data_IF_713548830353
#
_entry.id   IF_713548830353
#
_cell.length_a   1.000
_cell.length_b   1.000
_cell.length_c   1.000
_cell.angle_alpha   90.00
_cell.angle_beta   90.00
_cell.angle_gamma   90.00
#
_symmetry.space_group_name_H-M   'P 1'
#
loop_
_entity.id
_entity.type
_entity.pdbx_description
1 polymer ?
#
# COMPACT_ATOMS: atom_id res chain seq x y z
N UNK A 1 -25.81 7.31 12.92
CA UNK A 1 -26.59 7.60 12.16
C UNK A 1 -28.26 7.44 12.33
N UNK A 2 -28.76 6.43 12.29
CA UNK A 2 -30.54 5.67 12.50
C UNK A 2 -31.34 6.80 13.65
N UNK A 3 -30.63 6.75 14.96
CA UNK A 3 -30.99 7.45 15.55
C UNK A 3 -30.99 9.14 15.69
N UNK A 4 -29.84 9.42 14.74
CA UNK A 4 -30.12 10.88 14.27
C UNK A 4 -30.81 11.63 13.40
N UNK A 5 -31.15 11.05 12.14
CA UNK A 5 -31.99 11.49 10.99
C UNK A 5 -33.38 10.10 11.35
N UNK A 6 -33.65 9.53 12.21
CA UNK A 6 -34.98 9.09 12.36
C UNK A 6 -35.17 8.02 12.05
N UNK A 7 -34.30 7.21 11.69
CA UNK A 7 -34.53 5.97 10.29
C UNK A 7 -35.32 4.87 11.05
N UNK A 8 -36.26 4.23 10.24
CA UNK A 8 -37.07 2.83 11.03
C UNK A 8 -37.41 1.93 10.28
N UNK A 9 -36.27 0.47 9.73
CA UNK A 9 -35.56 -0.07 10.96
C UNK A 9 -33.89 0.96 11.21
N UNK A 10 -33.67 0.31 12.02
CA UNK A 10 -32.32 0.85 11.81
C UNK A 10 -31.66 0.37 11.22
N UNK A 11 -30.86 1.33 10.05
CA UNK A 11 -29.55 1.03 9.96
C UNK A 11 -28.50 -0.47 10.05
N UNK A 12 -28.19 -1.05 8.90
CA UNK A 12 -27.03 -2.07 9.36
C UNK A 12 -25.65 -1.17 9.51
N UNK A 13 -25.17 -1.15 10.41
CA UNK A 13 -23.88 -1.06 10.35
C UNK A 13 -22.90 -0.84 9.53
N UNK A 14 -23.14 -1.84 8.56
CA UNK A 14 -21.87 -1.63 7.19
C UNK A 14 -22.54 -1.05 6.31
N UNK A 15 -23.82 -0.19 6.31
CA UNK A 15 -24.38 1.18 5.31
C UNK A 15 -23.69 1.83 5.78
N UNK A 16 -22.71 2.25 6.82
CA UNK A 16 -21.77 3.66 6.77
C UNK A 16 -20.23 3.25 5.92
N UNK A 17 -19.99 1.99 5.98
CA UNK A 17 -19.02 1.56 5.26
C UNK A 17 -19.47 1.90 3.35
N UNK A 18 -20.59 1.65 3.26
CA UNK A 18 -21.29 1.51 1.62
C UNK A 18 -21.39 2.80 1.21
N UNK A 19 -21.59 3.46 2.31
CA UNK A 19 -21.91 4.90 1.94
C UNK A 19 -20.91 6.21 1.59
N UNK A 20 -20.01 5.39 2.64
CA UNK A 20 -18.16 5.96 2.24
C UNK A 20 -17.64 5.46 0.81
N UNK A 21 -18.24 4.13 0.54
CA UNK A 21 -17.48 3.59 -0.77
C UNK A 21 -18.41 5.09 -1.68
N UNK A 22 -19.59 5.03 -1.87
CA UNK A 22 -20.60 5.94 -2.21
C UNK A 22 -20.00 7.07 -2.94
N UNK A 23 -19.93 7.58 -1.74
CA UNK A 23 -19.02 9.19 -1.58
C UNK A 23 -17.96 8.82 -2.33
N UNK A 24 -16.39 8.47 -2.26
CA UNK A 24 -15.59 7.99 -2.86
C UNK A 24 -15.52 8.12 -4.43
N UNK A 25 -16.52 7.35 -4.58
CA UNK A 25 -16.99 7.16 -6.09
C UNK A 25 -17.67 8.81 -7.10
N UNK A 26 -18.49 8.81 -5.92
CA UNK A 26 -19.79 10.75 -6.33
C UNK A 26 -18.10 11.69 -6.44
N UNK A 27 -17.41 11.88 -5.62
CA UNK A 27 -16.38 12.72 -5.43
C UNK A 27 -15.30 12.36 -6.70
N UNK A 28 -14.97 11.07 -7.12
CA UNK A 28 -13.92 10.84 -8.14
C UNK A 28 -14.74 11.07 -9.51
N UNK A 29 -15.97 10.86 -9.81
CA UNK A 29 -16.74 10.83 -11.01
C UNK A 29 -17.21 11.98 -11.50
N UNK A 30 -17.74 12.70 -10.20
CA UNK A 30 -18.74 13.87 -10.40
C UNK A 30 -18.27 15.30 -9.66
N UNK A 31 -16.77 15.15 -8.98
CA UNK A 31 -16.49 15.97 -8.27
C UNK A 31 -17.68 16.62 -7.46
N UNK A 32 -17.99 16.06 -6.60
CA UNK A 32 -19.01 16.00 -5.72
C UNK A 32 -18.90 15.63 -4.36
N UNK A 33 -19.23 16.23 -3.39
CA UNK A 33 -19.20 15.96 -1.89
C UNK A 33 -20.34 16.23 -1.27
N UNK A 34 -21.64 17.36 -1.91
CA UNK A 34 -22.98 17.59 -1.40
C UNK A 34 -23.88 16.30 -1.59
N UNK A 35 -23.38 15.37 -1.66
CA UNK A 35 -24.29 13.89 -1.48
C UNK A 35 -24.45 13.18 -0.77
N UNK A 36 -23.27 12.05 -0.88
CA UNK A 36 -22.83 10.61 0.23
C UNK A 36 -22.00 11.05 1.18
N UNK A 37 -21.23 12.27 0.94
CA UNK A 37 -20.54 12.83 1.84
C UNK A 37 -21.34 13.49 3.00
N UNK A 38 -21.90 13.80 2.32
CA UNK A 38 -22.97 14.93 3.52
C UNK A 38 -23.37 14.27 4.42
N UNK A 39 -23.64 13.09 4.03
CA UNK A 39 -24.50 12.05 5.04
C UNK A 39 -23.11 11.88 6.54
N UNK A 40 -22.30 11.44 6.40
CA UNK A 40 -21.59 11.14 7.09
C UNK A 40 -20.79 12.73 7.96
N UNK A 41 -20.29 11.99 8.91
CA UNK A 41 -19.47 12.96 10.14
C UNK A 41 -18.45 12.44 9.86
N UNK A 42 -17.12 13.20 10.48
CA UNK A 42 -15.48 13.58 10.51
C UNK A 42 -15.47 11.63 11.01
N UNK A 43 -16.10 11.67 12.07
CA UNK A 43 -16.40 10.39 12.94
C UNK A 43 -16.86 9.10 11.88
N UNK A 44 -17.80 9.18 11.34
CA UNK A 44 -17.96 8.34 10.34
C UNK A 44 -17.14 8.03 9.45
N UNK A 45 -16.61 8.95 8.84
CA UNK A 45 -15.96 9.07 7.65
C UNK A 45 -14.83 8.20 8.49
N UNK A 46 -14.21 8.06 9.43
CA UNK A 46 -12.79 7.86 9.75
C UNK A 46 -13.05 6.46 10.30
N UNK A 47 -13.93 6.06 10.86
CA UNK A 47 -15.04 4.61 11.51
C UNK A 47 -14.80 3.72 10.06
N UNK A 48 -15.44 4.09 8.58
CA UNK A 48 -16.06 3.47 7.43
C UNK A 48 -14.08 3.34 6.79
N UNK A 49 -13.48 4.48 6.93
CA UNK A 49 -12.14 4.46 6.44
C UNK A 49 -11.18 3.35 7.09
N UNK A 50 -11.34 3.07 8.52
CA UNK A 50 -10.82 2.16 9.35
C UNK A 50 -11.57 0.71 9.27
N UNK A 51 -12.54 0.58 9.00
CA UNK A 51 -13.32 -0.75 8.82
C UNK A 51 -12.68 -1.05 6.97
N UNK A 52 -12.62 -0.45 6.34
CA UNK A 52 -11.87 -0.87 5.06
C UNK A 52 -10.22 -1.23 5.22
N UNK A 53 -9.47 -0.26 5.67
CA UNK A 53 -8.14 -0.70 6.40
C UNK A 53 -8.12 -2.20 7.12
N UNK A 54 -8.70 -1.72 8.02
CA UNK A 54 -8.49 -3.29 8.44
C UNK A 54 -8.87 -4.52 7.94
N UNK A 55 -10.11 -4.27 7.19
CA UNK A 55 -9.87 -5.76 5.62
C UNK A 55 -8.77 -5.97 4.92
N UNK A 56 -8.44 -5.33 4.29
CA UNK A 56 -7.28 -4.79 3.41
C UNK A 56 -5.93 -5.15 3.96
N UNK A 57 -5.95 -5.00 5.53
CA UNK A 57 -4.83 -5.21 6.16
C UNK A 57 -4.62 -7.12 6.12
N UNK A 58 -6.03 -7.41 6.59
CA UNK A 58 -5.91 -8.65 7.01
C UNK A 58 -6.09 -9.62 5.21
N UNK A 59 -6.31 -9.07 4.32
CA UNK A 59 -6.31 -9.59 3.15
C UNK A 59 -4.71 -9.56 2.22
N UNK A 60 -4.51 -8.71 2.39
CA UNK A 60 -3.63 -8.26 1.29
C UNK A 60 -2.05 -7.36 2.26
N UNK A 61 -2.03 -7.25 3.62
CA UNK A 61 -1.27 -6.53 4.55
C UNK A 61 -0.55 -7.99 5.31
N UNK A 62 -0.04 -7.38 6.54
CA UNK A 62 0.45 -7.71 7.43
C UNK A 62 -0.57 -8.70 8.12
N UNK A 63 -1.85 -8.76 8.38
CA UNK A 63 -2.61 -9.51 9.05
C UNK A 63 -2.49 -11.01 8.66
N UNK A 64 -2.06 -11.15 7.21
CA UNK A 64 -1.41 -12.56 7.23
C UNK A 64 -0.31 -12.92 7.13
N UNK A 65 0.51 -13.62 7.34
CA UNK A 65 2.18 -13.53 7.41
C UNK A 65 2.70 -14.11 5.71
N UNK A 66 1.39 -14.86 4.93
CA UNK A 66 1.44 -14.99 3.32
C UNK A 66 2.03 -14.03 2.62
N UNK A 67 1.28 -13.06 2.97
CA UNK A 67 1.31 -11.71 2.25
C UNK A 67 2.67 -11.47 2.07
N UNK A 68 3.56 -11.33 3.36
CA UNK A 68 4.62 -10.71 3.24
C UNK A 68 6.07 -11.91 1.82
N UNK A 69 5.21 -12.77 1.57
CA UNK A 69 6.03 -13.63 0.95
C UNK A 69 5.37 -13.31 -0.89
N UNK A 70 3.63 -13.28 -0.74
CA UNK A 70 3.09 -13.55 -2.40
C UNK A 70 4.17 -12.44 -3.20
N UNK A 71 4.81 -11.36 -2.85
CA UNK A 71 5.22 -10.44 -3.80
C UNK A 71 6.75 -11.42 -4.37
N UNK A 72 7.12 -12.32 -4.02
CA UNK A 72 8.05 -12.82 -4.71
C UNK A 72 8.32 -13.20 -5.96
N UNK A 73 7.48 -13.44 -6.71
CA UNK A 73 7.41 -13.42 -8.04
C UNK A 73 8.40 -12.82 -8.59
N UNK A 74 7.22 -11.47 -9.04
CA UNK A 74 7.06 -9.99 -8.92
C UNK A 74 8.87 -9.60 -8.53
N UNK A 75 9.48 -9.49 -7.46
CA UNK A 75 10.43 -9.04 -6.83
C UNK A 75 11.90 -9.93 -7.76
N UNK A 76 11.16 -11.50 -7.92
CA UNK A 76 12.59 -12.12 -8.28
C UNK A 76 12.59 -11.19 -10.01
N UNK A 77 11.40 -11.46 -10.62
CA UNK A 77 11.62 -10.75 -11.58
C UNK A 77 11.95 -9.29 -12.14
N UNK A 78 12.09 -8.18 -10.75
CA UNK A 78 12.71 -7.02 -10.78
C UNK A 78 13.83 -7.19 -10.90
N UNK A 79 14.54 -8.09 -9.48
CA UNK A 79 16.01 -8.21 -9.67
C UNK A 79 16.53 -9.06 -10.57
N UNK A 80 15.81 -10.01 -11.04
CA UNK A 80 16.65 -10.55 -12.49
C UNK A 80 16.86 -9.21 -13.49
N UNK A 81 15.65 -8.33 -13.85
CA UNK A 81 15.42 -7.32 -14.88
C UNK A 81 17.23 -6.24 -14.48
N UNK A 82 17.25 -5.91 -13.31
CA UNK A 82 17.76 -5.28 -12.72
C UNK A 82 19.49 -5.49 -13.02
N UNK A 83 19.77 -6.98 -12.95
CA UNK A 83 20.89 -7.62 -12.91
C UNK A 83 21.14 -7.87 -14.12
N UNK A 84 20.47 -8.29 -15.20
CA UNK A 84 20.28 -8.44 -16.37
C UNK A 84 20.40 -7.17 -17.15
N UNK A 85 20.19 -5.94 -17.22
CA UNK A 85 20.85 -4.16 -17.16
C UNK A 85 22.34 -4.31 -16.63
N UNK A 86 22.60 -4.56 -15.68
CA UNK A 86 24.30 -4.12 -15.00
C UNK A 86 24.84 -5.24 -15.65
N UNK A 87 24.91 -6.39 -15.96
CA UNK A 87 25.52 -7.17 -16.50
C UNK A 87 25.72 -6.84 -18.28
N UNK A 88 24.83 -6.19 -18.37
CA UNK A 88 24.96 -6.15 -19.93
C UNK A 88 24.29 -6.98 -20.92
N UNK A 89 23.65 -7.87 -20.19
CA UNK A 89 22.64 -8.47 -20.97
C UNK A 89 21.74 -7.83 -21.62
N UNK A 90 20.52 -6.99 -20.76
CA UNK A 90 19.40 -6.06 -21.25
C UNK A 90 20.03 -5.12 -21.78
N UNK A 91 19.22 -4.26 -22.51
CA UNK A 91 19.10 -2.81 -22.50
C UNK A 91 18.03 -1.86 -22.42
N UNK A 92 17.27 -3.03 -21.60
CA UNK A 92 16.18 -2.03 -21.20
C UNK A 92 16.72 -1.41 -19.78
N UNK A 93 15.44 -0.29 -20.25
CA UNK A 93 16.11 1.00 -19.17
C UNK A 93 14.92 1.19 -17.73
N UNK A 94 13.53 0.66 -18.49
CA UNK A 94 12.39 0.65 -17.93
C UNK A 94 11.52 -0.44 -18.54
N UNK A 95 11.28 -0.74 -16.84
CA UNK A 95 9.84 -2.03 -17.21
C UNK A 95 8.88 -1.54 -16.94
N UNK A 96 7.44 -1.21 -17.45
CA UNK A 96 6.19 -0.65 -17.15
C UNK A 96 5.23 -1.22 -16.42
N UNK A 97 4.59 -1.57 -15.31
CA UNK A 97 3.14 -2.79 -14.82
C UNK A 97 2.40 -2.49 -14.76
N UNK A 98 1.25 -2.84 -14.74
CA UNK A 98 -0.07 -2.07 -14.86
C UNK A 98 -0.86 -3.21 -14.07
N UNK A 99 -1.01 -2.93 -12.21
CA UNK A 99 -1.75 -3.77 -11.67
C UNK A 99 -3.09 -3.83 -10.85
N UNK A 100 -3.41 -4.30 -9.81
CA UNK A 100 -4.52 -3.48 -9.16
C UNK A 100 -3.79 -3.56 -8.19
N UNK A 101 -4.39 -2.41 -7.15
CA UNK A 101 -4.39 -1.89 -5.67
C UNK A 101 -3.99 -3.15 -4.78
N UNK A 102 -4.33 -4.22 -4.88
CA UNK A 102 -4.52 -5.34 -4.10
C UNK A 102 -2.86 -6.15 -4.41
N UNK A 103 -2.47 -5.91 -5.54
CA UNK A 103 -1.36 -6.84 -6.35
C UNK A 103 0.09 -5.71 -5.60
N UNK A 104 -0.36 -4.43 -5.61
CA UNK A 104 0.51 -3.17 -5.43
C UNK A 104 0.95 -3.47 -3.92
N UNK A 105 -0.30 -3.46 -2.90
CA UNK A 105 -0.14 -3.22 -1.40
C UNK A 105 0.61 -5.03 -0.57
N UNK A 106 0.13 -6.12 -1.93
CA UNK A 106 1.07 -7.23 -1.70
C UNK A 106 2.93 -6.92 -1.92
N UNK A 107 2.88 -6.51 -2.86
CA UNK A 107 4.20 -5.75 -3.14
C UNK A 107 5.35 -5.42 -1.95
N UNK A 108 4.22 -3.94 -1.69
CA UNK A 108 5.24 -3.14 -0.38
C UNK A 108 5.02 -3.90 0.53
N UNK A 109 3.80 -5.03 1.11
CA UNK A 109 3.98 -5.90 2.32
C UNK A 109 5.49 -6.59 2.26
N UNK A 110 5.64 -7.24 1.25
CA UNK A 110 6.63 -8.02 0.66
C UNK A 110 7.86 -7.44 0.95
N UNK A 111 8.20 -6.16 0.79
CA UNK A 111 9.00 -5.13 1.13
C UNK A 111 9.12 -4.43 2.48
N UNK A 112 8.18 -4.58 3.18
CA UNK A 112 8.35 -4.24 4.85
C UNK A 112 7.70 -3.47 5.09
N UNK A 113 7.86 -2.02 4.53
CA UNK A 113 7.13 -0.53 4.32
C UNK A 113 5.70 -0.78 4.89
N UNK A 114 5.60 0.62 5.45
CA UNK A 114 4.03 0.73 6.04
C UNK A 114 3.57 -0.22 7.02
N UNK A 115 4.66 -1.30 7.89
CA UNK A 115 4.30 -1.67 8.88
C UNK A 115 3.77 -1.12 9.87
N UNK A 116 2.69 -1.52 10.54
CA UNK A 116 2.72 -0.70 11.87
C UNK A 116 2.99 -0.95 13.06
N UNK A 117 3.15 -0.57 14.20
CA UNK A 117 3.77 -1.02 15.89
C UNK A 117 3.15 -1.90 16.22
N UNK A 118 1.63 -2.23 15.70
CA UNK A 118 0.94 -3.07 16.45
C UNK A 118 -0.25 -3.03 15.44
N UNK A 119 -0.76 -4.41 15.24
CA UNK A 119 -1.45 -4.65 14.77
C UNK A 119 -3.17 -4.20 14.19
N UNK A 120 -3.90 -4.12 13.41
CA UNK A 120 -5.50 -3.16 13.50
C UNK A 120 -6.40 -4.69 14.13
N UNK A 121 -6.73 -3.89 15.05
CA UNK A 121 -7.79 -4.17 15.87
C UNK A 121 -9.19 -3.48 16.09
N UNK A 122 -10.20 -4.42 16.06
CA UNK A 122 -11.24 -3.78 16.08
C UNK A 122 -11.85 -2.53 17.00
N UNK A 123 -11.05 -2.60 17.84
CA UNK A 123 -10.95 -1.73 19.76
C UNK A 123 -10.07 -0.62 19.77
N UNK A 124 -9.41 -0.58 18.36
CA UNK A 124 -8.38 0.71 18.72
C UNK A 124 -9.26 2.24 18.73
N UNK A 125 -8.76 2.91 19.55
CA UNK A 125 -9.49 4.70 19.47
C UNK A 125 -9.04 5.48 18.26
N UNK A 126 -9.70 6.48 18.17
CA UNK A 126 -9.66 7.39 16.79
C UNK A 126 -8.45 8.02 16.92
N UNK A 127 -7.49 8.53 17.87
CA UNK A 127 -6.31 8.63 17.87
C UNK A 127 -5.52 7.48 17.32
N UNK A 128 -5.76 6.18 18.36
CA UNK A 128 -4.86 5.36 17.32
C UNK A 128 -4.64 4.76 16.03
N UNK A 129 -6.30 5.01 15.58
CA UNK A 129 -6.64 4.74 14.31
C UNK A 129 -5.97 6.09 12.95
N UNK A 130 -5.78 7.07 13.78
CA UNK A 130 -5.36 8.22 13.09
C UNK A 130 -3.57 8.41 12.99
N UNK A 131 -2.86 7.73 13.88
CA UNK A 131 -1.59 7.25 13.69
C UNK A 131 -1.03 6.27 13.07
N UNK A 132 -2.04 5.48 12.53
CA UNK A 132 -1.51 4.40 12.03
C UNK A 132 -0.67 4.33 10.35
N UNK A 133 0.25 3.89 10.34
CA UNK A 133 1.15 4.04 8.98
C UNK A 133 0.28 3.16 7.97
N UNK A 134 0.10 2.11 8.18
CA UNK A 134 -0.74 1.51 7.14
C UNK A 134 -2.34 2.05 7.15
N UNK A 135 -2.90 2.86 5.94
CA UNK A 135 -3.80 4.01 5.78
C UNK A 135 -4.28 2.88 4.30
N UNK A 136 -4.91 2.25 3.87
CA UNK A 136 -5.38 2.19 2.50
C UNK A 136 -5.09 3.63 1.63
N UNK A 137 -5.66 4.54 2.26
CA UNK A 137 -5.62 6.33 1.49
C UNK A 137 -4.27 6.49 1.70
N UNK A 138 -3.34 6.14 2.69
CA UNK A 138 -2.03 6.75 2.47
C UNK A 138 -1.26 6.19 1.67
N UNK A 139 -1.35 4.93 1.46
CA UNK A 139 -0.23 3.80 1.01
C UNK A 139 -1.02 3.60 -0.41
N UNK A 140 -1.78 3.87 -0.88
CA UNK A 140 -2.48 3.29 -1.76
C UNK A 140 -3.77 3.92 -2.23
N UNK A 141 -4.11 4.58 -3.30
CA UNK A 141 -5.02 5.25 -3.37
C UNK A 141 -5.46 5.20 -5.19
N UNK A 142 -6.56 5.73 -5.73
CA UNK A 142 -7.06 5.55 -7.04
C UNK A 142 -5.51 6.03 -7.90
N UNK A 143 -5.27 5.36 -9.12
CA UNK A 143 -3.99 5.84 -10.07
C UNK A 143 -3.03 5.71 -8.75
N UNK A 144 -2.26 5.21 -8.07
CA UNK A 144 -1.12 4.98 -7.54
C UNK A 144 0.09 4.41 -8.33
N UNK A 145 1.39 4.86 -8.21
CA UNK A 145 2.34 4.88 -8.79
C UNK A 145 3.50 4.05 -7.50
N UNK A 146 4.34 2.84 -7.90
CA UNK A 146 5.33 2.64 -7.33
C UNK A 146 6.21 2.59 -8.05
N UNK A 147 7.49 3.03 -8.18
CA UNK A 147 8.82 2.84 -8.28
C UNK A 147 9.37 2.80 -8.15
N UNK A 148 11.00 2.00 -8.45
CA UNK A 148 12.18 1.28 -8.46
C UNK A 148 12.82 2.09 -8.92
N UNK A 149 13.47 3.21 -8.63
CA UNK A 149 14.77 3.25 -9.41
C UNK A 149 15.53 2.92 -8.87
N UNK A 150 16.99 2.55 -10.23
CA UNK A 150 17.90 2.20 -9.93
C UNK A 150 18.74 3.30 -10.69
N UNK A 151 20.29 3.66 -9.50
CA UNK A 151 21.28 4.83 -10.01
C UNK A 151 22.54 4.11 -10.19
N UNK A 152 23.23 4.28 -11.24
CA UNK A 152 24.28 3.48 -11.43
C UNK A 152 25.08 5.20 -11.41
N UNK A 153 26.94 4.38 -11.42
CA UNK A 153 27.62 5.54 -11.81
C UNK A 153 29.21 4.91 -11.77
N UNK A 154 29.77 5.23 -12.59
CA UNK A 154 31.30 4.48 -12.45
C UNK A 154 31.99 4.71 -11.59
N UNK A 155 32.26 3.45 -10.94
CA UNK A 155 33.43 3.53 -9.86
C UNK A 155 32.50 3.77 -8.37
N UNK A 156 30.93 3.53 -8.47
CA UNK A 156 30.01 3.49 -7.32
C UNK A 156 29.58 2.66 -7.23
N UNK A 157 29.05 2.24 -5.79
CA UNK A 157 28.08 1.47 -5.61
C UNK A 157 26.72 1.66 -6.06
N UNK A 158 25.80 0.43 -6.55
CA UNK A 158 24.58 0.51 -7.45
C UNK A 158 23.70 1.12 -6.18
N UNK A 159 22.87 2.12 -6.58
CA UNK A 159 21.97 2.26 -5.69
C UNK A 159 20.14 1.91 -6.04
N UNK A 160 19.64 2.01 -5.43
CA UNK A 160 17.63 1.92 -5.20
C UNK A 160 17.48 2.56 -4.64
N UNK A 161 16.19 3.57 -5.14
CA UNK A 161 15.38 3.97 -4.20
C UNK A 161 13.71 3.62 -4.36
N UNK A 162 12.86 3.07 -3.41
CA UNK A 162 11.74 3.05 -3.51
C UNK A 162 10.36 4.66 -3.38
N UNK A 163 10.10 4.65 -4.68
CA UNK A 163 9.15 5.64 -4.65
C UNK A 163 7.42 5.21 -4.75
N UNK A 164 6.65 6.01 -3.76
CA UNK A 164 5.61 5.58 -3.79
C UNK A 164 4.44 7.23 -3.87
N UNK A 165 3.72 7.07 -4.59
CA UNK A 165 2.74 7.95 -5.30
C UNK A 165 4.18 9.40 -5.07
N UNK A 166 4.87 9.42 -5.76
CA UNK A 166 6.02 10.71 -5.95
C UNK A 166 6.98 10.52 -4.86
N UNK A 167 6.76 10.10 -3.61
CA UNK A 167 6.62 10.23 -2.39
C UNK A 167 8.33 9.29 -2.16
N UNK A 168 9.55 9.48 -1.24
CA UNK A 168 10.44 8.62 -1.39
C UNK A 168 9.98 7.63 -0.12
N UNK A 169 10.34 6.46 0.11
CA UNK A 169 9.92 5.54 1.39
C UNK A 169 11.30 4.65 1.53
N UNK A 170 11.37 4.76 2.90
CA UNK A 170 12.69 3.89 3.44
C UNK A 170 12.30 2.17 3.43
N UNK A 171 12.76 1.38 3.05
CA UNK A 171 12.73 -0.08 2.99
C UNK A 171 13.28 -0.10 4.14
N UNK A 172 12.50 -1.13 5.40
CA UNK A 172 13.53 -1.18 6.42
C UNK A 172 14.84 -1.86 6.61
N UNK A 173 15.53 -1.87 6.98
CA UNK A 173 16.80 -2.18 7.38
C UNK A 173 17.63 -1.58 5.98
N UNK A 174 17.39 -0.74 5.16
CA UNK A 174 18.46 0.04 4.51
C UNK A 174 18.58 1.40 5.27
N UNK A 175 19.71 1.81 4.79
CA UNK A 175 20.60 3.17 5.69
C UNK A 175 19.97 4.27 5.42
N UNK A 176 19.07 4.00 4.59
CA UNK A 176 18.50 5.88 4.05
C UNK A 176 17.54 5.51 2.66
N UNK A 177 17.28 6.90 2.10
CA UNK A 177 16.21 6.62 1.45
C UNK A 177 17.16 6.16 0.13
N UNK A 178 18.59 6.18 0.02
CA UNK A 178 19.30 5.36 -1.36
C UNK A 178 19.23 3.86 -0.60
N UNK A 179 19.39 3.08 -0.64
CA UNK A 179 19.72 1.61 -0.50
C UNK A 179 20.81 1.23 -1.60
N UNK A 180 21.81 0.40 -0.99
CA UNK A 180 22.76 -0.06 -1.98
C UNK A 180 22.07 -1.03 -2.46
N UNK A 181 22.13 -1.40 -3.87
CA UNK A 181 22.08 -2.70 -4.27
C UNK A 181 22.03 -3.88 -3.76
N UNK A 182 23.41 -4.73 -3.51
CA UNK A 182 23.70 -5.47 -2.59
C UNK A 182 22.76 -5.41 -1.60
N UNK A 183 22.64 -4.64 -1.09
CA UNK A 183 22.01 -4.96 0.82
C UNK A 183 20.37 -4.72 0.32
N UNK A 184 19.76 -4.30 -0.34
CA UNK A 184 18.37 -4.85 -1.12
C UNK A 184 18.06 -5.94 -1.51
N UNK A 185 19.07 -6.60 -2.16
CA UNK A 185 18.96 -7.75 -1.92
C UNK A 185 19.12 -8.79 -1.15
N UNK A 186 20.16 -8.56 0.03
CA UNK A 186 20.22 -9.26 0.80
C UNK A 186 19.22 -9.19 1.68
N UNK A 187 18.17 -7.78 2.07
CA UNK A 187 16.97 -7.80 3.01
C UNK A 187 16.18 -8.50 2.03
N UNK A 188 16.42 -8.93 0.82
CA UNK A 188 15.03 -9.81 0.54
C UNK A 188 15.42 -10.96 0.06
N UNK A 189 16.71 -11.50 1.05
CA UNK A 189 17.13 -13.03 0.80
C UNK A 189 16.16 -13.71 1.89
N UNK A 190 15.40 -15.00 0.81
CA UNK A 190 13.65 -15.89 1.43
C UNK A 190 13.00 -15.35 0.64
N UNK A 191 13.06 -13.51 0.05
CA UNK A 191 11.83 -13.51 -0.41
C UNK A 191 11.72 -13.44 -2.16
N UNK A 192 12.99 -13.65 -2.66
CA UNK A 192 13.49 -14.21 -4.14
C UNK A 192 13.56 -15.24 -4.32
N UNK A 193 13.37 -15.67 -5.82
CA UNK A 193 13.57 -17.31 -5.99
C UNK A 193 12.23 -18.16 -5.60
N UNK A 194 11.28 -17.81 -5.60
CA UNK A 194 10.52 -18.84 -4.88
C UNK A 194 9.95 -19.84 -6.00
N UNK A 195 9.98 -21.31 -5.65
CA UNK A 195 9.00 -22.10 -6.43
C UNK A 195 7.28 -22.72 -5.50
N UNK A 196 6.74 -21.81 -5.84
CA UNK A 196 5.68 -21.97 -5.54
C UNK A 196 4.37 -22.91 -6.41
#
# INVERSE_FOLDING_TARGET
>A
MSKKYNISPPLDPISIADMFYYCEFWVLHFNRADTWCALLSDDDLMLARYYWNMRDYFLYSYGNPLNEQLGCAYITQFVNSVEDYLNGKSRMVADLKFGHGFTEKIVLTTLGVFKDEYPLTADLTLEQMKSLKYITQKVLYWTSTIYFEIYTSPGKDVLMRLVVNFEPYIIPDCDGEYCKWSKFKDILSGKINCDF
#
